data_IF_204952107691
#
_entry.id   IF_204952107691
#
_cell.length_a   1.000
_cell.length_b   1.000
_cell.length_c   1.000
_cell.angle_alpha   90.00
_cell.angle_beta   90.00
_cell.angle_gamma   90.00
#
_symmetry.space_group_name_H-M   'P 1'
#
loop_
_entity.id
_entity.type
_entity.pdbx_description
1 polymer ?
#
# COMPACT_ATOMS: atom_id res chain seq x y z
N UNK A 1 12.22 -52.80 14.01
CA UNK A 1 11.18 -52.77 15.01
C UNK A 1 11.18 -53.52 16.15
N UNK A 2 11.89 -54.73 16.04
CA UNK A 2 12.42 -55.32 17.32
C UNK A 2 13.23 -54.57 18.53
N UNK A 3 13.95 -53.84 18.17
CA UNK A 3 15.34 -53.13 18.07
C UNK A 3 14.83 -52.03 19.32
N UNK A 4 13.82 -51.00 18.53
CA UNK A 4 12.98 -49.94 19.18
C UNK A 4 11.99 -50.20 20.26
N UNK A 5 11.65 -51.55 20.42
CA UNK A 5 10.46 -52.35 21.33
C UNK A 5 11.53 -52.39 22.50
N UNK A 6 12.94 -53.25 22.37
CA UNK A 6 13.76 -53.13 23.29
C UNK A 6 14.20 -52.00 24.21
N UNK A 7 14.44 -51.30 23.43
CA UNK A 7 14.90 -50.22 23.78
C UNK A 7 13.64 -49.25 24.39
N UNK A 8 12.70 -49.57 24.46
CA UNK A 8 11.42 -48.73 24.59
C UNK A 8 11.38 -49.70 26.32
N UNK A 9 11.79 -50.84 26.50
CA UNK A 9 11.74 -51.93 27.26
C UNK A 9 12.44 -51.53 28.34
N UNK A 10 13.74 -51.47 27.95
CA UNK A 10 14.63 -51.27 29.10
C UNK A 10 14.33 -49.75 29.49
N UNK A 11 13.79 -48.98 29.68
CA UNK A 11 13.95 -47.56 30.17
C UNK A 11 12.68 -47.60 31.88
N UNK A 12 12.92 -47.57 32.45
CA UNK A 12 12.53 -46.97 33.77
C UNK A 12 11.72 -46.21 33.87
N UNK A 13 10.54 -46.13 34.88
CA UNK A 13 9.66 -45.50 35.10
C UNK A 13 9.91 -44.01 35.12
N UNK A 14 10.85 -43.63 35.84
CA UNK A 14 11.57 -42.25 35.70
C UNK A 14 11.70 -42.18 34.45
N UNK A 15 12.28 -42.55 33.32
CA UNK A 15 12.69 -42.29 31.86
C UNK A 15 11.44 -41.99 31.28
N UNK A 16 10.91 -42.68 31.23
CA UNK A 16 9.62 -42.71 30.37
C UNK A 16 8.44 -41.46 30.71
N UNK A 17 8.69 -41.38 32.50
CA UNK A 17 7.57 -39.49 32.70
C UNK A 17 9.07 -38.43 32.24
N UNK A 18 10.06 -38.14 32.49
CA UNK A 18 11.21 -37.65 31.53
C UNK A 18 10.19 -37.50 30.13
N UNK A 19 10.96 -38.47 29.22
CA UNK A 19 10.49 -38.74 27.64
C UNK A 19 8.59 -38.01 27.19
N UNK A 20 7.82 -38.25 28.00
CA UNK A 20 6.22 -37.91 28.36
C UNK A 20 6.19 -36.16 28.62
N UNK A 21 7.33 -35.66 29.57
CA UNK A 21 7.59 -34.32 29.73
C UNK A 21 8.15 -33.87 28.68
N UNK A 22 9.00 -34.63 28.28
CA UNK A 22 10.11 -33.82 26.87
C UNK A 22 9.06 -33.64 25.70
N UNK A 23 8.04 -34.47 25.46
CA UNK A 23 7.51 -34.52 24.26
C UNK A 23 6.33 -33.34 24.48
N UNK A 24 6.01 -33.52 25.46
CA UNK A 24 4.46 -32.99 25.72
C UNK A 24 5.53 -31.19 25.55
N UNK A 25 6.07 -30.69 26.09
CA UNK A 25 7.07 -29.37 26.46
C UNK A 25 7.23 -29.10 24.86
N UNK A 26 7.86 -30.10 23.95
CA UNK A 26 8.52 -30.02 22.36
C UNK A 26 7.17 -30.03 21.55
N UNK A 27 5.74 -29.97 22.15
CA UNK A 27 4.84 -30.06 21.49
C UNK A 27 3.98 -28.80 21.67
N UNK A 28 3.88 -28.21 22.76
CA UNK A 28 3.95 -26.78 23.21
C UNK A 28 4.76 -25.65 22.76
N UNK A 29 5.82 -26.10 21.98
CA UNK A 29 6.77 -25.41 21.74
C UNK A 29 6.17 -25.24 20.37
N UNK A 30 6.04 -26.34 19.64
CA UNK A 30 5.54 -26.28 18.57
C UNK A 30 4.06 -25.64 18.11
N UNK A 31 3.51 -25.90 19.00
CA UNK A 31 2.10 -24.76 18.87
C UNK A 31 2.33 -23.48 19.21
N UNK A 32 3.38 -23.19 20.21
CA UNK A 32 3.55 -21.85 20.60
C UNK A 32 4.12 -21.29 18.92
N UNK A 33 4.84 -21.60 18.20
CA UNK A 33 5.48 -21.14 17.05
C UNK A 33 4.70 -21.19 15.78
N UNK A 34 3.77 -22.24 15.49
CA UNK A 34 2.94 -22.56 14.84
C UNK A 34 1.71 -21.93 14.87
N UNK A 35 0.83 -21.53 15.97
CA UNK A 35 -0.53 -20.74 15.94
C UNK A 35 -0.17 -19.43 15.91
N UNK A 36 -1.60 -19.27 14.89
CA UNK A 36 -1.91 -18.23 14.32
C UNK A 36 -2.13 -16.48 14.84
N UNK A 37 -1.33 -16.90 16.30
CA UNK A 37 -1.62 -15.62 17.25
C UNK A 37 0.04 -15.90 17.80
N UNK A 38 0.94 -16.08 17.04
CA UNK A 38 2.35 -16.51 17.65
C UNK A 38 2.74 -15.14 17.33
N UNK A 39 4.07 -14.94 18.17
CA UNK A 39 4.53 -13.44 18.44
C UNK A 39 5.52 -12.85 17.71
N UNK A 40 5.43 -13.59 15.97
CA UNK A 40 6.12 -12.59 14.87
C UNK A 40 4.76 -11.97 13.81
N UNK A 41 3.47 -12.76 14.05
CA UNK A 41 2.33 -11.83 13.40
C UNK A 41 1.84 -10.76 14.35
N UNK A 42 2.00 -10.78 15.35
CA UNK A 42 1.70 -9.02 16.50
C UNK A 42 3.09 -8.06 15.90
N UNK A 43 4.00 -8.62 15.86
CA UNK A 43 4.97 -7.59 15.20
C UNK A 43 5.01 -7.23 13.60
N UNK A 44 4.36 -8.17 12.94
CA UNK A 44 3.87 -7.85 11.41
C UNK A 44 2.76 -6.55 11.10
N UNK A 45 1.85 -7.37 12.00
CA UNK A 45 0.20 -6.47 12.49
C UNK A 45 1.19 -4.66 12.74
N UNK A 46 1.53 -4.67 13.76
CA UNK A 46 1.85 -3.63 14.17
C UNK A 46 2.43 -2.57 13.31
N UNK A 47 3.94 -3.62 12.50
CA UNK A 47 4.20 -2.53 11.19
C UNK A 47 3.16 -2.25 10.21
N UNK A 48 2.21 -2.94 10.01
CA UNK A 48 1.54 -2.82 8.78
C UNK A 48 0.71 -1.70 9.38
N UNK A 49 -0.04 -1.82 10.71
CA UNK A 49 -1.29 -0.77 10.59
C UNK A 49 -0.29 0.40 10.68
N UNK A 50 1.15 0.52 11.19
CA UNK A 50 1.65 1.71 11.67
C UNK A 50 2.33 2.06 9.89
N UNK A 51 2.52 1.46 9.12
CA UNK A 51 2.37 1.61 7.39
C UNK A 51 0.89 2.31 7.07
N UNK A 52 -0.02 2.02 7.28
CA UNK A 52 -1.39 2.24 7.34
C UNK A 52 -1.88 3.36 7.74
N UNK A 53 -1.79 3.61 8.63
CA UNK A 53 -1.74 5.13 9.44
C UNK A 53 -0.96 6.00 9.04
N UNK A 54 0.54 6.20 8.33
CA UNK A 54 1.38 6.42 7.77
C UNK A 54 0.50 7.39 6.51
N UNK A 55 0.25 6.07 5.69
CA UNK A 55 -0.26 6.35 4.14
C UNK A 55 -1.59 6.78 4.50
N UNK A 56 -2.36 6.54 5.03
CA UNK A 56 -3.64 7.81 5.24
C UNK A 56 -3.84 8.89 5.37
N UNK A 57 -2.44 9.50 6.59
CA UNK A 57 -2.20 10.77 6.36
C UNK A 57 -1.77 11.47 5.40
N UNK A 58 -0.72 11.00 4.54
CA UNK A 58 -0.03 11.24 3.65
C UNK A 58 -1.44 11.86 2.49
N UNK A 59 -2.30 10.59 2.25
CA UNK A 59 -3.10 10.61 1.73
C UNK A 59 -4.35 11.80 1.71
N UNK A 60 -4.67 11.94 3.14
CA UNK A 60 -5.60 13.08 3.44
C UNK A 60 -5.05 14.42 3.13
N UNK A 61 -3.45 14.94 3.64
CA UNK A 61 -2.87 15.52 3.16
C UNK A 61 -2.95 16.16 1.38
N UNK A 62 -2.87 15.01 0.79
CA UNK A 62 -3.31 15.19 -0.32
C UNK A 62 -4.51 15.83 -1.27
N UNK A 63 -5.27 14.96 -0.74
CA UNK A 63 -6.71 15.44 -0.78
C UNK A 63 -6.75 16.92 -0.65
N UNK A 64 -6.40 17.38 0.68
CA UNK A 64 -6.99 18.39 1.14
C UNK A 64 -6.27 19.55 -0.17
N UNK A 65 -5.10 19.22 -0.43
CA UNK A 65 -4.21 19.98 -1.31
C UNK A 65 -5.21 20.53 -2.30
N UNK A 66 -5.66 18.97 -3.39
CA UNK A 66 -6.37 18.91 -4.45
C UNK A 66 -7.33 19.76 -3.88
N UNK A 67 -8.15 19.55 -3.03
CA UNK A 67 -9.53 20.42 -2.88
C UNK A 67 -9.25 21.86 -3.18
N UNK A 68 -8.17 22.25 -2.70
CA UNK A 68 -7.98 23.53 -2.30
C UNK A 68 -7.26 24.04 -3.96
N UNK A 69 -6.88 23.18 -4.52
CA UNK A 69 -6.55 23.55 -6.04
C UNK A 69 -7.68 23.63 -6.90
N UNK A 70 -9.01 22.66 -6.75
CA UNK A 70 -9.72 22.36 -7.53
C UNK A 70 -10.67 23.48 -6.74
N UNK A 71 -10.52 24.21 -5.70
CA UNK A 71 -11.26 25.60 -5.02
C UNK A 71 -11.38 26.77 -5.58
N UNK A 72 -9.42 26.81 -5.84
CA UNK A 72 -9.15 27.80 -6.78
C UNK A 72 -9.38 28.12 -7.92
N UNK A 73 -9.57 27.04 -8.72
CA UNK A 73 -9.66 26.72 -10.20
C UNK A 73 -11.29 27.14 -10.51
N UNK A 74 -12.13 26.75 -9.31
CA UNK A 74 -13.43 27.35 -9.41
C UNK A 74 -13.77 28.63 -8.90
N UNK A 75 -13.45 28.96 -8.01
CA UNK A 75 -13.41 30.63 -7.68
C UNK A 75 -12.95 31.54 -8.74
N UNK A 76 -11.65 31.30 -9.50
CA UNK A 76 -11.29 32.38 -10.28
C UNK A 76 -11.82 31.70 -11.65
N UNK A 77 -13.03 31.79 -12.19
CA UNK A 77 -13.70 31.34 -13.27
C UNK A 77 -12.46 31.48 -14.97
N UNK A 78 -12.38 33.03 -14.64
CA UNK A 78 -11.50 33.62 -15.53
C UNK A 78 -10.04 33.00 -16.21
N UNK A 79 -9.27 32.93 -15.46
CA UNK A 79 -8.12 31.82 -15.56
C UNK A 79 -8.38 30.78 -16.28
N UNK A 80 -9.29 29.59 -15.85
CA UNK A 80 -9.86 28.48 -16.53
C UNK A 80 -10.35 28.73 -17.81
N UNK A 81 -11.06 30.05 -18.01
CA UNK A 81 -11.61 30.46 -19.49
C UNK A 81 -10.33 30.77 -20.31
N UNK A 82 -9.40 31.77 -19.67
CA UNK A 82 -8.24 31.64 -20.43
C UNK A 82 -6.91 30.54 -20.55
N UNK A 83 -6.97 29.37 -19.75
CA UNK A 83 -6.23 28.37 -20.15
C UNK A 83 -7.24 27.62 -21.14
N UNK A 84 -8.53 27.21 -21.16
CA UNK A 84 -9.30 27.01 -22.25
C UNK A 84 -9.24 27.42 -23.62
N UNK A 85 -9.24 28.55 -23.66
CA UNK A 85 -9.27 29.39 -24.91
C UNK A 85 -7.66 29.11 -25.73
N UNK A 86 -6.38 29.21 -24.47
CA UNK A 86 -5.21 28.49 -25.39
C UNK A 86 -4.96 27.32 -25.30
N UNK A 87 -5.42 26.27 -24.67
CA UNK A 87 -5.18 24.76 -25.16
C UNK A 87 -6.18 24.53 -26.14
N UNK A 88 -7.14 25.31 -26.11
CA UNK A 88 -8.60 24.75 -27.18
C UNK A 88 -8.83 25.43 -28.42
N UNK A 89 -7.68 26.19 -28.68
CA UNK A 89 -8.20 26.98 -29.73
C UNK A 89 -9.32 27.88 -29.78
N UNK A 90 -9.83 28.05 -28.91
CA UNK A 90 -11.46 28.66 -28.67
C UNK A 90 -10.94 29.98 -28.41
N UNK A 91 -12.17 31.07 -28.73
CA UNK A 91 -12.00 32.37 -28.83
C UNK A 91 -13.59 32.86 -28.49
N UNK A 92 -13.37 34.09 -28.20
CA UNK A 92 -14.67 34.75 -27.44
C UNK A 92 -15.65 35.56 -28.60
N UNK A 93 -17.10 35.61 -28.69
CA UNK A 93 -17.54 36.79 -29.28
C UNK A 93 -17.28 38.08 -29.12
N UNK A 94 -16.31 38.90 -30.16
CA UNK A 94 -15.86 39.96 -29.89
C UNK A 94 -13.95 40.11 -30.19
N UNK A 95 -13.54 38.69 -30.23
CA UNK A 95 -11.89 38.65 -30.31
C UNK A 95 -11.66 38.30 -32.04
N UNK A 96 -10.62 38.96 -32.41
CA UNK A 96 -10.06 38.76 -33.37
C UNK A 96 -9.06 38.26 -33.62
N UNK A 97 -8.75 36.43 -34.93
CA UNK A 97 -7.95 35.90 -34.55
C UNK A 97 -6.80 36.25 -35.92
N UNK A 98 -6.17 36.45 -35.96
CA UNK A 98 -5.13 36.81 -36.79
C UNK A 98 -4.32 35.62 -37.60
N UNK A 99 -4.58 35.32 -38.40
CA UNK A 99 -3.47 33.84 -39.04
C UNK A 99 -2.37 34.29 -39.82
N UNK A 100 -1.44 34.35 -39.09
CA UNK A 100 0.03 34.33 -39.78
C UNK A 100 0.50 33.98 -41.37
N UNK A 101 -0.27 34.25 -42.97
CA UNK A 101 -0.23 33.41 -43.84
C UNK A 101 1.06 33.77 -44.21
N UNK A 102 1.93 32.79 -45.11
CA UNK A 102 3.44 33.08 -45.32
C UNK A 102 2.96 33.98 -47.23
N UNK A 103 3.85 34.86 -47.48
CA UNK A 103 3.54 35.44 -48.31
C UNK A 103 3.64 34.81 -49.36
N UNK A 104 2.40 35.50 -50.47
CA UNK A 104 2.00 34.96 -51.55
C UNK A 104 3.19 34.62 -52.59
N UNK A 105 3.32 33.41 -53.33
CA UNK A 105 4.17 32.74 -54.65
C UNK A 105 4.26 33.98 -55.46
N UNK A 106 4.83 35.00 -56.19
CA UNK A 106 4.49 35.62 -57.23
C UNK A 106 4.21 34.91 -58.51
N UNK A 107 3.20 34.93 -58.96
CA UNK A 107 2.20 34.39 -60.13
C UNK A 107 3.90 34.13 -61.64
N UNK A 108 3.95 33.22 -61.63
CA UNK A 108 4.79 33.26 -62.96
C UNK A 108 4.91 32.61 -64.09
#
# INVERSE_FOLDING_TARGET
METIKKLLASLTKSQKTLILGLSLSAMMLVVSVFSKDGFVTVHEFEQELSSLVQSNAALARENDRLRQEVHHLKTEPYEVEKIARQKLNLVKSGELVYKIVPPAEPDR
#
